data_IF_486613821085
#
_entry.id   IF_486613821085
#
_cell.length_a   1.000
_cell.length_b   1.000
_cell.length_c   1.000
_cell.angle_alpha   90.00
_cell.angle_beta   90.00
_cell.angle_gamma   90.00
#
_symmetry.space_group_name_H-M   'P 1'
#
loop_
_entity.id
_entity.type
_entity.pdbx_description
1 polymer ?
#
# COMPACT_ATOMS: atom_id res chain seq x y z
N UNK A 1 -31.40 21.41 23.40
CA UNK A 1 -30.15 21.67 22.64
C UNK A 1 -29.03 20.73 23.10
N UNK A 2 -28.40 20.91 24.28
CA UNK A 2 -27.59 20.03 24.97
C UNK A 2 -27.95 19.02 24.62
N UNK A 3 -28.97 18.26 24.78
CA UNK A 3 -29.41 17.14 24.46
C UNK A 3 -28.85 16.33 23.21
N UNK A 4 -29.29 17.21 22.31
CA UNK A 4 -29.13 16.90 20.99
C UNK A 4 -27.55 16.64 20.57
N UNK A 5 -27.08 17.94 21.10
CA UNK A 5 -25.06 17.78 20.99
C UNK A 5 -24.74 16.47 21.75
N UNK A 6 -25.12 16.43 23.08
CA UNK A 6 -24.92 15.00 23.67
C UNK A 6 -25.18 13.69 23.12
N UNK A 7 -26.05 13.40 22.35
CA UNK A 7 -26.87 12.82 21.36
C UNK A 7 -25.65 12.32 20.34
N UNK A 8 -25.64 13.23 19.82
CA UNK A 8 -24.65 13.01 18.32
C UNK A 8 -22.96 12.83 18.78
N UNK A 9 -22.41 13.69 20.21
CA UNK A 9 -21.61 13.17 20.64
C UNK A 9 -21.59 11.58 21.43
N UNK A 10 -22.43 11.40 21.57
CA UNK A 10 -22.31 9.06 22.07
C UNK A 10 -22.92 8.72 20.45
N UNK A 11 -23.33 9.30 19.83
CA UNK A 11 -23.61 8.24 18.47
C UNK A 11 -22.03 7.91 18.11
N UNK A 12 -21.52 9.72 17.73
CA UNK A 12 -19.36 9.49 17.60
C UNK A 12 -18.97 8.13 18.36
N UNK A 13 -18.79 8.69 19.67
CA UNK A 13 -18.69 7.72 20.55
C UNK A 13 -18.90 6.23 20.23
N UNK A 14 -20.01 6.11 19.87
CA UNK A 14 -20.38 4.50 19.42
C UNK A 14 -19.46 4.01 18.33
N UNK A 15 -19.62 4.85 16.87
CA UNK A 15 -18.87 4.31 16.01
C UNK A 15 -17.15 4.59 16.12
N UNK A 16 -16.79 5.41 16.68
CA UNK A 16 -15.60 5.48 16.80
C UNK A 16 -14.77 4.22 17.94
N UNK A 17 -15.53 3.70 19.03
CA UNK A 17 -14.51 2.46 19.67
C UNK A 17 -14.25 1.29 18.03
N UNK A 18 -15.48 1.04 16.98
CA UNK A 18 -14.77 -0.17 16.41
C UNK A 18 -13.55 0.47 15.18
N UNK A 19 -13.57 1.78 14.95
CA UNK A 19 -12.41 2.49 14.03
C UNK A 19 -11.34 2.33 15.29
N UNK A 20 -11.38 2.96 16.53
CA UNK A 20 -10.21 3.27 17.32
C UNK A 20 -9.75 2.06 17.99
N UNK A 21 -10.80 0.92 17.54
CA UNK A 21 -10.12 -0.59 17.76
C UNK A 21 -8.63 -0.82 17.33
N UNK A 22 -8.07 0.70 17.78
CA UNK A 22 -6.60 0.16 17.60
C UNK A 22 -5.68 -0.37 16.54
N UNK A 23 -6.75 -0.04 15.25
CA UNK A 23 -5.53 -0.60 14.10
C UNK A 23 -4.66 0.47 13.94
N UNK A 24 -3.21 0.01 14.22
CA UNK A 24 -2.34 1.30 13.66
C UNK A 24 -2.12 0.86 12.86
N UNK A 25 -1.28 2.31 12.16
CA UNK A 25 -1.13 2.31 10.65
C UNK A 25 0.58 2.03 10.97
N UNK A 26 0.80 1.54 9.61
CA UNK A 26 2.39 1.21 9.66
C UNK A 26 2.73 1.53 8.32
N UNK A 27 4.25 2.31 8.49
CA UNK A 27 4.54 2.35 7.11
C UNK A 27 5.43 0.85 7.08
N UNK A 28 5.15 0.45 6.10
CA UNK A 28 6.09 -1.05 5.71
C UNK A 28 7.00 -0.65 4.96
N UNK A 29 7.95 -1.74 5.10
CA UNK A 29 9.77 -1.52 4.67
C UNK A 29 9.70 -1.95 3.14
N UNK A 30 10.14 -1.07 2.30
CA UNK A 30 9.69 -0.97 0.86
C UNK A 30 11.38 -0.95 0.21
N UNK A 31 11.82 -1.96 -0.42
CA UNK A 31 13.26 -1.98 -1.30
C UNK A 31 12.61 -1.39 -2.71
N UNK A 32 13.05 -0.70 -3.45
CA UNK A 32 13.34 -0.63 -4.30
C UNK A 32 14.25 -0.10 -5.97
N UNK A 33 14.14 -0.63 -6.69
CA UNK A 33 14.93 -1.04 -7.72
C UNK A 33 14.56 -1.16 -9.05
N UNK A 34 15.77 -0.77 -10.06
CA UNK A 34 15.11 -0.87 -11.75
C UNK A 34 15.46 -2.49 -12.26
N UNK A 35 14.59 -2.80 -13.21
CA UNK A 35 15.07 -4.19 -13.77
C UNK A 35 13.95 -4.13 -15.09
N UNK A 36 15.05 -4.18 -16.29
CA UNK A 36 14.33 -4.61 -17.41
C UNK A 36 13.09 -3.44 -17.58
N UNK A 37 14.07 -2.12 -17.43
CA UNK A 37 13.16 -0.97 -17.89
C UNK A 37 11.73 -1.06 -16.94
N UNK A 38 12.18 -1.40 -16.09
CA UNK A 38 10.68 -1.35 -14.82
C UNK A 38 11.17 -1.35 -13.85
N UNK A 39 10.25 -0.06 -12.74
CA UNK A 39 10.36 0.00 -11.54
C UNK A 39 9.50 -1.23 -10.64
N UNK A 40 10.39 -1.96 -9.53
CA UNK A 40 9.91 -3.13 -8.96
C UNK A 40 10.10 -2.53 -7.31
N UNK A 41 8.94 -2.30 -6.99
CA UNK A 41 9.38 -2.27 -4.92
C UNK A 41 8.49 -3.36 -4.82
N UNK A 42 9.12 -3.87 -3.83
CA UNK A 42 9.00 -5.11 -2.37
C UNK A 42 8.49 -4.27 -1.84
N UNK A 43 7.68 -4.39 -1.19
CA UNK A 43 6.68 -4.27 -0.31
C UNK A 43 6.44 -5.29 0.87
N UNK A 44 7.39 -5.07 2.20
CA UNK A 44 6.93 -6.14 3.09
C UNK A 44 5.38 -5.95 4.04
N UNK A 45 4.69 -6.96 3.59
CA UNK A 45 3.61 -6.83 4.69
C UNK A 45 2.75 -7.96 5.50
N UNK A 46 3.67 -8.49 6.16
CA UNK A 46 3.16 -9.40 6.68
C UNK A 46 2.14 -9.79 7.39
N UNK A 47 1.13 -10.57 7.08
CA UNK A 47 -0.10 -10.75 7.23
C UNK A 47 -1.14 -10.33 6.48
N UNK A 48 -0.64 -9.99 5.12
CA UNK A 48 -1.58 -9.95 4.88
C UNK A 48 -1.59 -10.43 3.30
N UNK A 49 -3.05 -10.37 2.62
CA UNK A 49 -2.92 -11.33 0.78
C UNK A 49 -3.31 -10.61 -0.01
N UNK A 50 -3.79 -11.14 -1.09
CA UNK A 50 -4.47 -10.59 -2.02
C UNK A 50 -5.40 -9.77 -1.79
N UNK A 51 -6.40 -10.58 -0.98
CA UNK A 51 -7.52 -9.85 -0.88
C UNK A 51 -7.54 -8.58 -0.09
N UNK A 52 -6.64 -8.51 0.64
CA UNK A 52 -6.27 -7.22 1.65
C UNK A 52 -5.68 -6.26 1.66
N UNK A 53 -5.14 -6.22 0.14
CA UNK A 53 -4.08 -5.26 -0.17
C UNK A 53 -4.73 -4.06 -1.32
N UNK A 54 -4.92 -3.14 -1.43
CA UNK A 54 -5.32 -2.21 -2.01
C UNK A 54 -4.23 -1.77 -2.41
N UNK A 55 -3.73 -1.00 -4.07
CA UNK A 55 -3.28 -0.12 -4.64
C UNK A 55 -4.01 0.72 -5.69
N UNK A 56 -3.59 1.90 -5.66
CA UNK A 56 -4.07 3.27 -6.04
C UNK A 56 -3.42 3.52 -7.10
N UNK A 57 -3.43 4.39 -8.00
CA UNK A 57 -2.59 5.24 -8.49
C UNK A 57 -3.27 6.56 -9.09
N UNK A 58 -3.51 7.38 -8.37
CA UNK A 58 -4.00 8.74 -8.77
C UNK A 58 -3.25 9.86 -9.21
N UNK A 59 -3.42 10.33 -10.37
CA UNK A 59 -2.19 11.72 -10.87
C UNK A 59 -1.08 10.95 -10.51
N UNK A 60 -0.42 11.41 -9.56
CA UNK A 60 1.44 10.30 -9.60
C UNK A 60 1.73 10.03 -8.17
N UNK A 61 0.39 10.03 -7.78
CA UNK A 61 0.92 9.16 -6.71
C UNK A 61 0.19 7.95 -6.45
N UNK A 62 0.74 7.13 -5.99
CA UNK A 62 0.82 5.50 -5.49
C UNK A 62 0.65 5.08 -4.51
N UNK A 63 -0.45 4.75 -4.14
CA UNK A 63 -0.78 4.27 -2.31
C UNK A 63 -1.26 3.05 -2.33
N UNK A 64 -0.54 2.21 -1.24
CA UNK A 64 -0.49 1.03 -0.73
C UNK A 64 -0.89 0.83 0.50
N UNK A 65 -2.00 -0.02 0.46
CA UNK A 65 -2.67 -0.48 1.78
C UNK A 65 -2.97 -1.59 2.43
N UNK A 66 -2.52 -2.17 3.09
CA UNK A 66 -2.92 -3.48 3.77
C UNK A 66 -3.31 -3.79 4.81
N UNK A 67 -4.62 -4.43 4.80
CA UNK A 67 -5.07 -5.01 6.16
C UNK A 67 -4.47 -6.21 6.60
N UNK A 68 -4.02 -6.45 7.98
CA UNK A 68 -4.15 -7.66 8.48
C UNK A 68 -5.36 -8.66 8.69
N UNK A 69 -5.56 -9.82 8.35
CA UNK A 69 -7.05 -10.17 8.88
C UNK A 69 -6.78 -11.07 9.70
N UNK A 70 -6.86 -10.24 11.20
CA UNK A 70 -7.20 -11.05 12.62
C UNK A 70 -7.81 -12.14 12.44
N UNK A 71 -8.61 -11.89 12.37
CA UNK A 71 -10.15 -13.32 12.22
C UNK A 71 -9.58 -14.48 11.88
N UNK A 72 -8.88 -14.99 10.78
CA UNK A 72 -8.50 -15.63 9.71
C UNK A 72 -7.31 -16.53 11.12
N UNK A 73 -6.36 -15.67 11.50
CA UNK A 73 -5.46 -16.33 12.25
C UNK A 73 -5.82 -15.72 13.60
N UNK A 74 -6.28 -16.95 14.07
CA UNK A 74 -6.97 -17.29 15.75
C UNK A 74 -5.58 -17.19 16.33
N UNK A 75 -4.68 -18.20 16.35
CA UNK A 75 -3.06 -18.14 16.60
C UNK A 75 -2.31 -17.58 16.68
N UNK A 76 -2.41 -16.11 15.79
CA UNK A 76 -1.69 -15.08 15.55
C UNK A 76 -2.01 -13.95 16.35
N UNK A 77 -3.40 -14.13 16.81
CA UNK A 77 -4.33 -13.00 17.86
C UNK A 77 -3.41 -12.17 18.89
N UNK A 78 -3.02 -13.30 19.42
CA UNK A 78 -2.30 -13.23 20.83
C UNK A 78 -1.28 -12.30 20.46
N UNK A 79 -0.33 -12.97 19.65
CA UNK A 79 0.77 -11.79 19.31
C UNK A 79 0.72 -10.35 18.96
N UNK A 80 -0.19 -10.52 18.27
CA UNK A 80 -0.32 -9.07 17.32
C UNK A 80 -0.82 -8.41 18.03
N UNK A 81 -1.81 -8.52 19.31
CA UNK A 81 -2.33 -8.39 20.42
C UNK A 81 -1.09 -7.75 21.83
N UNK A 82 -0.32 -8.35 21.38
CA UNK A 82 0.86 -7.85 22.70
C UNK A 82 1.74 -6.79 21.69
N UNK A 83 2.38 -6.63 20.45
CA UNK A 83 2.83 -6.15 19.47
C UNK A 83 1.92 -5.20 18.44
N UNK A 84 0.30 -5.38 19.11
CA UNK A 84 -0.23 -4.13 18.14
C UNK A 84 -0.81 -4.80 16.95
N UNK A 85 -2.27 -5.01 16.40
CA UNK A 85 -2.55 -5.06 15.23
C UNK A 85 -2.53 -3.72 14.35
N UNK A 86 -1.89 -4.14 13.56
CA UNK A 86 -2.24 -2.45 12.45
C UNK A 86 -2.35 -3.40 11.08
N UNK A 87 -2.55 -2.22 10.43
CA UNK A 87 -2.77 -1.65 8.83
C UNK A 87 -1.70 -1.45 8.29
N UNK A 88 -0.92 -1.32 7.23
CA UNK A 88 -0.10 -0.95 6.36
C UNK A 88 -0.55 0.09 5.53
N UNK A 89 0.34 1.04 5.74
CA UNK A 89 -0.35 2.42 4.28
C UNK A 89 1.10 2.78 3.83
N UNK A 90 1.67 3.05 2.89
CA UNK A 90 2.89 3.91 2.33
C UNK A 90 2.07 4.46 1.18
N UNK A 91 2.52 5.65 0.33
CA UNK A 91 2.78 6.47 -0.45
C UNK A 91 3.88 6.80 -1.19
N UNK A 92 3.69 7.05 -2.93
CA UNK A 92 4.95 7.02 -3.47
C UNK A 92 4.63 8.14 -4.61
N UNK A 93 5.62 8.85 -4.68
CA UNK A 93 5.34 10.03 -5.77
C UNK A 93 6.19 9.20 -6.94
N UNK A 94 5.00 8.79 -8.23
CA UNK A 94 5.91 8.16 -9.08
C UNK A 94 5.81 9.07 -10.68
N UNK A 95 6.83 8.98 -11.38
CA UNK A 95 6.79 9.63 -12.41
C UNK A 95 5.70 9.69 -13.58
N UNK A 96 5.27 10.68 -14.54
CA UNK A 96 4.72 10.21 -15.06
C UNK A 96 5.35 9.71 -16.43
N UNK A 97 6.72 8.81 -16.21
CA UNK A 97 6.94 8.01 -17.44
C UNK A 97 6.80 6.75 -17.08
N UNK A 98 5.74 6.53 -16.68
CA UNK A 98 5.31 5.09 -16.24
C UNK A 98 4.32 4.66 -17.32
N UNK A 99 3.97 2.98 -17.65
CA UNK A 99 3.04 2.78 -18.16
C UNK A 99 2.08 2.65 -17.39
N UNK A 100 1.05 3.19 -16.86
CA UNK A 100 -0.21 2.81 -16.23
C UNK A 100 -0.90 1.40 -16.02
N UNK A 101 -1.27 1.34 -17.82
CA UNK A 101 -1.66 0.21 -18.08
C UNK A 101 -0.89 -1.27 -17.84
N UNK A 102 -0.25 -0.64 -17.55
CA UNK A 102 0.83 -2.26 -17.17
C UNK A 102 1.44 -2.41 -16.19
N UNK A 103 1.24 -1.93 -15.39
CA UNK A 103 1.56 -1.92 -13.92
C UNK A 103 1.11 -3.62 -13.79
N UNK A 104 2.04 -4.04 -13.09
CA UNK A 104 1.31 -5.74 -12.00
C UNK A 104 1.65 -5.63 -10.90
N UNK A 105 0.78 -6.50 -10.19
CA UNK A 105 1.10 -6.59 -8.58
C UNK A 105 0.70 -8.10 -7.78
N UNK A 106 1.84 -8.74 -7.65
CA UNK A 106 1.49 -10.07 -6.80
C UNK A 106 1.93 -9.95 -5.77
N UNK A 107 1.36 -10.87 -4.52
CA UNK A 107 1.56 -11.19 -3.09
C UNK A 107 1.89 -12.65 -3.07
N UNK A 108 3.01 -12.67 -2.19
CA UNK A 108 3.57 -14.06 -1.70
C UNK A 108 4.20 -13.85 -0.23
N UNK A 109 3.39 -14.53 0.64
CA UNK A 109 4.09 -14.74 1.85
C UNK A 109 4.16 -13.52 2.59
N UNK A 110 3.09 -12.34 2.20
CA UNK A 110 2.62 -11.36 2.84
C UNK A 110 4.17 -10.17 2.10
N UNK A 111 4.81 -10.37 1.10
CA UNK A 111 5.59 -10.04 0.39
C UNK A 111 4.80 -9.24 -0.99
N UNK A 112 4.63 -8.25 -0.99
CA UNK A 112 4.09 -7.45 -2.64
C UNK A 112 4.90 -6.94 -3.31
N UNK A 113 5.11 -7.62 -4.32
CA UNK A 113 5.91 -6.91 -5.86
C UNK A 113 4.81 -6.60 -6.56
N UNK A 114 5.45 -5.52 -6.88
CA UNK A 114 5.04 -4.27 -8.05
C UNK A 114 5.82 -3.66 -8.88
N UNK A 115 5.43 -4.11 -9.93
CA UNK A 115 6.21 -3.65 -11.19
C UNK A 115 5.93 -2.78 -12.51
N UNK A 116 6.02 -1.69 -12.14
CA UNK A 116 5.82 -0.57 -12.97
C UNK A 116 6.59 -0.13 -13.86
N UNK A 117 6.70 -0.72 -15.13
CA UNK A 117 6.99 -0.73 -16.44
C UNK A 117 6.86 1.00 -16.91
N UNK A 118 8.19 1.45 -17.22
CA UNK A 118 8.46 2.35 -18.06
C UNK A 118 7.77 2.70 -19.06
N UNK A 119 7.27 3.59 -19.71
CA UNK A 119 6.31 4.23 -21.09
C UNK A 119 7.55 4.31 -21.80
N UNK A 120 7.19 3.67 -23.22
CA UNK A 120 8.16 3.12 -24.49
C UNK A 120 8.85 4.95 -24.46
N UNK A 121 8.32 5.56 -24.36
CA UNK A 121 8.99 6.87 -24.97
C UNK A 121 9.73 7.13 -24.10
N UNK A 122 10.11 6.63 -22.83
CA UNK A 122 11.47 7.28 -21.81
C UNK A 122 12.12 5.90 -21.57
N UNK A 123 12.04 4.94 -22.69
CA UNK A 123 13.08 4.01 -22.30
C UNK A 123 14.68 4.26 -23.21
N UNK A 124 16.12 3.71 -22.51
CA UNK A 124 16.65 4.26 -23.10
C UNK A 124 16.93 4.29 -24.64
N UNK A 125 17.24 5.19 -25.00
CA UNK A 125 17.60 5.34 -26.74
C UNK A 125 19.25 5.45 -26.98
N UNK A 126 19.55 4.43 -28.01
CA UNK A 126 20.76 4.53 -28.58
C UNK A 126 21.20 5.75 -29.53
N UNK A 127 21.42 6.69 -29.02
CA UNK A 127 22.17 7.41 -30.55
C UNK A 127 23.25 7.25 -30.73
N UNK A 128 23.26 7.20 -32.02
CA UNK A 128 24.17 7.43 -33.34
C UNK A 128 25.11 8.11 -33.38
N UNK A 129 26.65 8.30 -33.58
CA UNK A 129 26.97 9.55 -33.52
C UNK A 129 27.72 9.34 -35.14
N UNK A 130 27.82 10.49 -35.60
CA UNK A 130 28.38 10.69 -36.95
C UNK A 130 29.30 11.53 -36.71
N UNK A 131 30.58 10.91 -37.35
CA UNK A 131 31.45 11.88 -37.77
C UNK A 131 31.10 13.23 -38.87
N UNK A 132 31.94 14.42 -38.52
CA UNK A 132 31.39 15.59 -39.15
C UNK A 132 31.94 15.62 -40.26
#
# INVERSE_FOLDING_TARGET
>A
MASELKKVQDEQLQEKPEQTRVRRVYSPQVDIFEKDNAIVLLVDMPGTDEKNINISLEKNILTITGEVDVEHRQGYQLEYAEYGVGDYSRSFTVSEDIDRDKIEATVKNGVLRLTLPKAEAVKPRRIDVRAS
#
